data_IF_913261572466
#
_entry.id   IF_913261572466
#
_cell.length_a   1.000
_cell.length_b   1.000
_cell.length_c   1.000
_cell.angle_alpha   90.00
_cell.angle_beta   90.00
_cell.angle_gamma   90.00
#
_symmetry.space_group_name_H-M   'P 1'
#
loop_
_entity.id
_entity.type
_entity.pdbx_description
1 polymer ?
#
# COMPACT_ATOMS: atom_id res chain seq x y z
N UNK A 1 22.89 -28.27 -0.09
CA UNK A 1 22.96 -27.15 -1.35
C UNK A 1 22.68 -26.20 -0.59
N UNK A 2 21.47 -25.72 0.00
CA UNK A 2 21.04 -23.98 0.49
C UNK A 2 22.37 -23.49 1.51
N UNK A 3 22.49 -24.60 2.36
CA UNK A 3 23.27 -24.39 4.06
C UNK A 3 24.39 -23.93 3.52
N UNK A 4 25.57 -24.35 2.16
CA UNK A 4 26.73 -24.39 1.35
C UNK A 4 26.44 -23.03 0.38
N UNK A 5 25.40 -23.08 0.07
CA UNK A 5 24.90 -21.37 -0.51
C UNK A 5 24.99 -19.95 0.62
N UNK A 6 24.22 -20.46 1.38
CA UNK A 6 24.48 -19.25 2.61
C UNK A 6 25.64 -19.09 3.45
N UNK A 7 26.81 -19.99 2.99
CA UNK A 7 28.19 -20.07 4.02
C UNK A 7 29.00 -19.25 3.40
N UNK A 8 28.95 -19.04 2.08
CA UNK A 8 29.88 -18.31 1.36
C UNK A 8 29.94 -16.75 0.73
N UNK A 9 28.81 -16.53 0.09
CA UNK A 9 28.41 -15.26 0.12
C UNK A 9 26.94 -15.19 -0.35
N UNK A 10 26.24 -15.16 0.15
CA UNK A 10 24.70 -14.56 0.36
C UNK A 10 24.26 -13.88 -0.85
N UNK A 11 23.55 -14.50 -2.26
CA UNK A 11 23.43 -13.95 -3.39
C UNK A 11 22.81 -12.54 -3.60
N UNK A 12 21.95 -12.87 -2.92
CA UNK A 12 20.50 -11.65 -3.30
C UNK A 12 20.89 -10.63 -1.95
N UNK A 13 20.70 -9.30 -2.62
CA UNK A 13 20.72 -7.98 -2.18
C UNK A 13 19.35 -7.88 -1.10
N UNK A 14 19.04 -7.97 0.24
CA UNK A 14 17.94 -7.98 0.70
C UNK A 14 17.97 -6.53 0.68
N UNK A 15 16.66 -5.63 0.33
CA UNK A 15 16.67 -4.55 0.60
C UNK A 15 16.08 -4.21 2.06
N UNK A 16 16.98 -2.81 2.22
CA UNK A 16 16.91 -2.08 3.42
C UNK A 16 16.99 -2.48 4.58
N UNK A 17 18.09 -3.19 4.45
CA UNK A 17 18.91 -4.12 6.05
C UNK A 17 20.33 -4.35 5.51
N UNK A 18 21.22 -3.84 6.06
CA UNK A 18 22.87 -4.25 6.07
C UNK A 18 23.42 -5.55 5.41
N UNK A 19 24.59 -5.86 4.93
CA UNK A 19 24.81 -6.90 4.31
C UNK A 19 25.26 -7.80 4.95
N UNK A 20 25.79 -7.30 6.51
CA UNK A 20 25.44 -8.46 7.85
C UNK A 20 24.77 -8.66 8.73
N UNK A 21 23.19 -8.76 7.55
CA UNK A 21 22.10 -9.14 8.37
C UNK A 21 21.86 -10.58 7.08
N UNK A 22 22.46 -10.17 5.46
CA UNK A 22 22.01 -11.36 5.09
C UNK A 22 21.06 -12.14 4.95
N UNK A 23 20.63 -13.44 4.55
CA UNK A 23 20.56 -14.55 4.65
C UNK A 23 20.57 -14.83 5.86
N UNK A 24 19.86 -14.16 6.95
CA UNK A 24 19.71 -15.31 8.69
C UNK A 24 18.57 -15.64 8.51
N UNK A 25 19.01 -17.59 9.00
CA UNK A 25 17.90 -18.21 8.84
C UNK A 25 16.44 -18.03 9.00
N UNK A 26 16.55 -16.94 10.56
CA UNK A 26 15.49 -17.12 10.82
C UNK A 26 14.65 -15.66 10.19
N UNK A 27 14.99 -15.58 9.17
CA UNK A 27 14.30 -14.40 8.24
C UNK A 27 14.44 -14.92 6.98
N UNK A 28 14.70 -15.60 6.48
CA UNK A 28 14.52 -16.82 4.99
C UNK A 28 13.73 -17.62 5.07
N UNK A 29 12.30 -17.07 4.87
CA UNK A 29 11.20 -17.50 4.57
C UNK A 29 11.21 -18.73 3.22
N UNK A 30 10.65 -20.06 3.79
CA UNK A 30 10.89 -21.33 2.51
C UNK A 30 9.43 -21.91 2.58
N UNK A 31 8.37 -21.11 3.16
CA UNK A 31 6.74 -21.45 2.42
C UNK A 31 5.76 -20.64 3.26
N UNK A 32 5.06 -20.27 2.56
CA UNK A 32 4.14 -19.54 3.20
C UNK A 32 2.49 -20.45 3.05
N UNK A 33 1.96 -20.40 4.19
CA UNK A 33 0.48 -21.13 3.64
C UNK A 33 -0.55 -20.42 4.57
N UNK A 34 -2.11 -20.14 4.26
CA UNK A 34 -2.93 -19.42 5.10
C UNK A 34 -2.07 -18.22 6.23
N UNK A 35 -2.27 -18.13 7.21
CA UNK A 35 -1.75 -17.03 8.06
C UNK A 35 -0.24 -17.13 8.51
N UNK A 36 0.24 -18.17 8.18
CA UNK A 36 1.63 -18.40 8.19
C UNK A 36 2.86 -18.61 7.21
N UNK A 37 4.00 -18.27 7.72
CA UNK A 37 5.00 -18.67 7.26
C UNK A 37 6.61 -19.47 8.23
N UNK A 38 6.48 -20.68 6.93
CA UNK A 38 7.77 -20.74 7.40
C UNK A 38 9.51 -20.54 7.31
N UNK A 39 9.89 -20.98 8.04
CA UNK A 39 11.70 -20.72 7.94
C UNK A 39 12.85 -21.57 7.98
N UNK A 40 13.79 -21.52 7.17
CA UNK A 40 14.07 -22.03 6.73
C UNK A 40 15.47 -23.27 8.15
N UNK A 41 15.06 -22.43 9.09
CA UNK A 41 15.24 -23.19 10.47
C UNK A 41 14.29 -23.95 10.74
N UNK A 42 13.29 -24.17 10.52
CA UNK A 42 12.30 -25.03 10.11
C UNK A 42 11.07 -24.46 11.11
N UNK A 43 10.78 -23.19 11.80
CA UNK A 43 9.86 -22.54 12.39
C UNK A 43 8.54 -22.10 11.26
N UNK A 44 7.29 -21.89 12.32
CA UNK A 44 6.38 -21.60 11.51
C UNK A 44 6.01 -20.21 12.56
N UNK A 45 5.37 -19.23 11.60
CA UNK A 45 5.23 -18.21 12.44
C UNK A 45 4.00 -17.58 11.94
N UNK A 46 3.14 -16.96 12.93
CA UNK A 46 1.72 -16.54 12.87
C UNK A 46 2.32 -14.90 12.00
N UNK A 47 1.35 -14.83 10.51
CA UNK A 47 1.67 -13.21 9.91
C UNK A 47 1.18 -12.15 10.07
N UNK A 48 1.00 -11.42 11.24
CA UNK A 48 0.61 -10.24 11.20
C UNK A 48 0.95 -9.21 10.28
N UNK A 49 1.50 -9.82 9.18
CA UNK A 49 2.27 -8.60 8.30
C UNK A 49 1.27 -8.75 7.11
N UNK A 50 0.75 -9.47 6.84
CA UNK A 50 0.13 -10.04 5.22
C UNK A 50 1.09 -9.76 4.70
N UNK A 51 2.76 -10.29 5.15
CA UNK A 51 3.51 -10.20 3.74
C UNK A 51 4.00 -8.38 3.46
N UNK A 52 3.96 -7.41 4.16
CA UNK A 52 3.75 -6.27 3.83
C UNK A 52 2.90 -5.48 2.93
N UNK A 53 1.48 -5.73 3.84
CA UNK A 53 0.30 -5.50 3.63
C UNK A 53 -0.30 -6.07 1.98
N UNK A 54 0.69 -7.34 1.76
CA UNK A 54 -0.08 -8.41 0.03
C UNK A 54 -1.07 -8.96 -0.35
N UNK A 55 -0.89 -9.73 1.22
CA UNK A 55 -1.71 -10.56 1.38
C UNK A 55 -2.70 -11.33 1.97
N UNK A 56 -3.53 -10.09 1.26
CA UNK A 56 -5.04 -9.71 2.26
C UNK A 56 -5.97 -11.08 2.33
N UNK A 57 -5.64 -12.10 1.47
CA UNK A 57 -6.92 -13.46 1.53
C UNK A 57 -5.47 -14.42 2.21
N UNK A 58 -4.29 -14.26 2.74
CA UNK A 58 -3.54 -15.28 3.16
C UNK A 58 -2.84 -15.53 1.92
N UNK A 59 -2.07 -16.53 2.35
CA UNK A 59 -0.84 -17.31 1.44
C UNK A 59 -1.56 -18.79 0.77
N UNK A 60 -1.17 -18.60 -0.35
CA UNK A 60 -1.33 -20.14 -0.90
C UNK A 60 -2.58 -19.97 -1.49
N UNK A 61 -3.65 -18.95 -1.64
CA UNK A 61 -4.95 -18.85 -2.31
C UNK A 61 -4.69 -20.11 -4.22
N UNK A 62 -5.33 -21.05 -4.01
CA UNK A 62 -5.56 -21.66 -5.27
C UNK A 62 -6.12 -21.12 -6.80
N UNK A 63 -7.17 -20.35 -6.40
CA UNK A 63 -7.76 -19.79 -7.07
C UNK A 63 -7.24 -18.69 -8.06
N UNK A 64 -6.73 -17.80 -7.20
CA UNK A 64 -5.39 -16.46 -7.89
C UNK A 64 -3.90 -17.96 -8.30
N UNK A 65 -3.80 -18.58 -7.84
CA UNK A 65 -2.97 -19.71 -8.60
C UNK A 65 -2.79 -20.01 -9.94
N UNK A 66 -4.00 -21.05 -9.93
CA UNK A 66 -5.04 -21.58 -10.94
C UNK A 66 -4.93 -20.62 -11.90
N UNK A 67 -5.26 -19.13 -12.06
CA UNK A 67 -5.64 -18.32 -12.85
C UNK A 67 -4.69 -17.55 -13.32
N UNK A 68 -3.96 -17.16 -12.76
CA UNK A 68 -2.12 -17.37 -13.15
C UNK A 68 -1.79 -18.30 -13.97
N UNK A 69 -1.99 -19.74 -13.42
CA UNK A 69 -0.93 -20.44 -14.42
C UNK A 69 -1.75 -20.91 -15.53
N UNK A 70 -2.88 -20.33 -15.63
CA UNK A 70 -3.88 -20.95 -16.94
C UNK A 70 -3.21 -19.38 -18.09
N UNK A 71 -3.13 -18.37 -17.30
CA UNK A 71 -2.87 -17.34 -18.12
C UNK A 71 -1.20 -17.42 -18.49
N UNK A 72 -0.37 -18.28 -18.13
CA UNK A 72 0.73 -18.56 -18.71
C UNK A 72 1.03 -19.44 -19.56
N UNK A 73 0.17 -20.09 -19.55
CA UNK A 73 -0.43 -21.46 -20.98
C UNK A 73 -0.69 -20.67 -22.53
N UNK A 74 -1.77 -19.79 -22.13
CA UNK A 74 -2.56 -18.92 -23.13
C UNK A 74 -1.89 -18.06 -23.84
N UNK A 75 -1.57 -17.27 -22.73
CA UNK A 75 -0.90 -15.90 -23.64
C UNK A 75 0.21 -15.25 -22.10
N UNK A 76 1.32 -16.27 -22.28
CA UNK A 76 2.56 -15.91 -21.48
C UNK A 76 3.12 -14.39 -21.87
N UNK A 77 3.00 -13.80 -22.65
CA UNK A 77 3.14 -11.85 -22.65
C UNK A 77 2.51 -11.59 -23.64
N UNK A 78 1.83 -10.80 -23.48
CA UNK A 78 1.00 -9.51 -24.22
C UNK A 78 1.56 -8.13 -23.88
N UNK A 79 1.69 -7.22 -24.97
CA UNK A 79 2.21 -5.96 -24.39
C UNK A 79 1.05 -5.35 -24.12
N UNK A 80 1.36 -4.09 -23.59
CA UNK A 80 0.37 -3.01 -23.27
C UNK A 80 1.14 -1.17 -24.54
N UNK A 81 2.37 -1.65 -24.41
CA UNK A 81 2.71 -0.53 -25.63
C UNK A 81 2.23 -0.79 -27.22
N UNK A 82 1.45 0.46 -27.22
CA UNK A 82 0.57 0.33 -28.57
C UNK A 82 -0.24 -0.69 -29.01
N UNK A 83 -0.66 -1.18 -28.21
CA UNK A 83 -1.57 -2.62 -28.23
C UNK A 83 -2.82 -2.93 -27.38
N UNK A 84 -3.14 -3.69 -27.02
CA UNK A 84 -3.81 -4.44 -25.88
C UNK A 84 -4.45 -5.87 -26.00
N UNK A 85 -5.09 -6.17 -25.18
CA UNK A 85 -5.44 -7.36 -24.54
C UNK A 85 -6.84 -7.72 -23.55
N UNK A 86 -7.21 -8.87 -23.73
CA UNK A 86 -8.97 -8.96 -23.53
C UNK A 86 -8.43 -9.15 -21.78
N UNK A 87 -7.71 -10.09 -21.45
CA UNK A 87 -7.55 -10.12 -20.28
C UNK A 87 -6.68 -8.59 -19.43
N UNK A 88 -6.44 -7.62 -19.94
CA UNK A 88 -6.38 -6.12 -19.54
C UNK A 88 -7.73 -5.36 -19.38
N UNK A 89 -8.41 -5.33 -20.53
CA UNK A 89 -9.64 -4.86 -20.59
C UNK A 89 -10.72 -5.22 -19.91
N UNK A 90 -10.72 -6.65 -19.57
CA UNK A 90 -11.41 -7.42 -18.61
C UNK A 90 -11.13 -7.06 -17.07
N UNK A 91 -9.50 -7.11 -16.81
CA UNK A 91 -9.12 -7.07 -15.50
C UNK A 91 -9.33 -5.25 -15.04
N UNK A 92 -9.22 -4.26 -16.20
CA UNK A 92 -9.66 -3.04 -16.10
C UNK A 92 -11.00 -2.55 -15.68
N UNK A 93 -11.76 -3.23 -16.38
CA UNK A 93 -13.45 -3.42 -16.32
C UNK A 93 -13.89 -3.41 -14.83
N UNK A 94 -13.00 -4.65 -14.32
CA UNK A 94 -13.67 -5.19 -13.05
C UNK A 94 -13.05 -4.27 -11.95
N UNK A 95 -11.84 -3.66 -12.03
CA UNK A 95 -11.23 -3.05 -10.90
C UNK A 95 -12.33 -1.44 -10.92
N UNK A 96 -12.64 -1.23 -12.34
CA UNK A 96 -13.44 0.19 -12.37
C UNK A 96 -14.67 -0.16 -11.44
N UNK A 97 -15.13 -1.33 -11.85
CA UNK A 97 -16.55 -1.76 -11.49
C UNK A 97 -16.56 -1.71 -9.29
N UNK A 98 -15.40 -2.22 -9.16
CA UNK A 98 -15.11 -1.82 -7.35
C UNK A 98 -14.65 -0.67 -7.16
N UNK A 99 -14.15 -0.13 -8.22
CA UNK A 99 -13.25 1.49 -7.85
C UNK A 99 -14.99 2.46 -7.99
N UNK A 100 -15.85 2.29 -8.68
CA UNK A 100 -16.69 3.16 -9.11
C UNK A 100 -17.14 3.68 -10.25
N UNK A 101 -17.58 2.90 -11.46
CA UNK A 101 -17.64 3.16 -12.75
C UNK A 101 -18.51 4.54 -13.38
N UNK A 102 -18.97 5.08 -12.09
CA UNK A 102 -19.81 6.22 -12.29
C UNK A 102 -19.06 7.47 -12.58
N UNK A 103 -17.83 7.40 -11.87
CA UNK A 103 -16.58 8.30 -11.53
C UNK A 103 -15.23 7.87 -11.85
N UNK A 104 -14.87 6.83 -12.53
CA UNK A 104 -13.30 6.53 -12.89
C UNK A 104 -13.93 5.99 -13.89
N UNK A 105 -12.95 6.40 -15.25
CA UNK A 105 -13.27 5.83 -16.52
C UNK A 105 -11.92 5.46 -17.02
N UNK A 106 -10.94 5.31 -16.76
CA UNK A 106 -9.65 4.63 -17.04
C UNK A 106 -8.87 3.78 -16.31
N UNK A 107 -7.99 2.72 -16.58
CA UNK A 107 -6.93 2.23 -15.63
C UNK A 107 -5.39 2.30 -17.06
N UNK A 108 -4.28 2.60 -15.70
CA UNK A 108 -3.39 2.60 -16.39
C UNK A 108 -2.24 1.57 -15.30
N UNK A 109 -1.99 0.39 -16.05
CA UNK A 109 -1.44 -0.44 -15.10
C UNK A 109 0.21 -0.38 -15.17
N UNK A 110 0.93 -0.63 -14.17
CA UNK A 110 2.36 -0.57 -13.43
C UNK A 110 2.68 -1.93 -12.81
N UNK A 111 4.25 -1.29 -12.58
CA UNK A 111 4.89 -3.21 -12.15
C UNK A 111 4.84 -2.84 -10.38
N UNK A 112 4.42 -1.87 -9.90
CA UNK A 112 4.77 -1.44 -8.33
C UNK A 112 3.77 -0.21 -8.01
N UNK A 113 3.88 -0.08 -7.12
CA UNK A 113 3.82 0.87 -5.94
C UNK A 113 4.33 2.24 -6.37
N UNK A 114 5.66 2.01 -6.33
CA UNK A 114 6.28 3.55 -6.85
C UNK A 114 6.06 3.80 -8.00
N UNK A 115 6.55 2.77 -9.26
CA UNK A 115 6.17 3.10 -10.25
C UNK A 115 5.16 3.78 -10.67
N UNK A 116 3.97 3.41 -10.11
CA UNK A 116 2.46 4.26 -10.18
C UNK A 116 2.45 5.07 -9.49
N UNK A 117 2.71 5.94 -8.68
CA UNK A 117 3.13 7.08 -8.35
C UNK A 117 3.90 8.17 -9.01
N UNK A 118 5.06 7.46 -9.44
CA UNK A 118 5.88 7.92 -10.68
C UNK A 118 5.00 8.56 -11.83
N UNK A 119 4.12 7.46 -12.33
CA UNK A 119 3.23 7.48 -13.31
C UNK A 119 2.30 8.75 -13.57
N UNK A 120 1.95 8.68 -11.57
CA UNK A 120 0.77 9.49 -11.84
C UNK A 120 1.40 10.91 -11.52
N UNK A 121 2.43 11.29 -11.19
CA UNK A 121 3.01 12.39 -10.93
C UNK A 121 3.53 13.06 -12.25
N UNK A 122 3.31 12.54 -13.79
CA UNK A 122 3.62 12.85 -14.66
C UNK A 122 2.63 13.14 -15.37
N UNK A 123 1.12 11.92 -14.86
CA UNK A 123 -0.27 12.37 -14.84
C UNK A 123 -0.30 13.75 -14.87
N UNK A 124 -0.46 14.03 -13.69
CA UNK A 124 -1.33 15.12 -13.14
C UNK A 124 -0.18 16.43 -13.57
N UNK A 125 0.42 16.55 -13.77
CA UNK A 125 1.40 17.56 -14.67
C UNK A 125 0.80 17.43 -16.06
N UNK A 126 1.19 16.45 -16.89
CA UNK A 126 0.09 16.94 -18.06
C UNK A 126 -1.17 17.11 -18.38
N UNK A 127 -2.03 16.82 -17.47
CA UNK A 127 -3.40 17.07 -17.34
C UNK A 127 -3.31 18.68 -17.02
N UNK A 128 -2.86 19.17 -16.32
CA UNK A 128 -2.67 20.82 -15.87
C UNK A 128 -2.01 21.13 -17.19
N UNK A 129 -0.50 21.02 -17.60
CA UNK A 129 -0.98 21.33 -19.18
C UNK A 129 -1.30 21.83 -19.98
N UNK A 130 -2.20 20.34 -20.21
CA UNK A 130 -3.40 20.36 -21.40
C UNK A 130 -4.24 21.08 -21.11
N UNK A 131 -5.08 22.17 -20.02
CA UNK A 131 -5.63 22.45 -19.21
C UNK A 131 -5.18 24.23 -19.45
N UNK A 132 -4.05 24.51 -20.35
CA UNK A 132 -3.13 25.64 -20.29
C UNK A 132 -2.75 26.06 -18.91
N UNK A 133 -2.31 25.13 -17.80
CA UNK A 133 -1.60 25.79 -16.71
C UNK A 133 -0.47 25.23 -16.94
N UNK A 134 0.65 25.31 -17.40
CA UNK A 134 2.11 24.99 -17.84
C UNK A 134 2.77 25.11 -16.45
N UNK A 135 2.67 26.23 -15.29
CA UNK A 135 3.49 26.06 -14.20
C UNK A 135 2.95 25.45 -12.84
N UNK A 136 1.81 24.69 -13.05
CA UNK A 136 1.58 23.66 -12.12
C UNK A 136 2.20 22.30 -12.49
N UNK A 137 3.55 22.19 -11.46
CA UNK A 137 4.37 21.33 -11.54
C UNK A 137 4.87 20.43 -10.27
N UNK A 138 4.00 21.49 -9.07
CA UNK A 138 4.46 20.48 -7.84
C UNK A 138 3.38 20.06 -6.90
N UNK A 139 3.69 18.70 -6.35
CA UNK A 139 3.17 17.63 -5.91
C UNK A 139 3.01 17.71 -4.56
N UNK A 140 1.96 17.69 -3.92
CA UNK A 140 2.56 17.88 -2.21
C UNK A 140 2.01 16.27 -1.72
N UNK A 141 2.66 15.85 -1.31
CA UNK A 141 2.56 14.60 -0.24
C UNK A 141 2.66 14.95 1.43
N UNK A 142 2.52 14.10 2.27
CA UNK A 142 2.36 14.39 3.45
C UNK A 142 3.94 13.93 3.91
N UNK A 143 3.88 14.48 5.17
CA UNK A 143 5.09 14.70 6.33
C UNK A 143 4.57 12.87 6.86
N UNK A 144 5.93 11.60 6.86
CA UNK A 144 5.88 10.70 7.54
C UNK A 144 4.84 9.36 6.12
N UNK A 145 5.05 9.93 5.20
CA UNK A 145 3.93 9.37 3.77
C UNK A 145 4.77 8.24 3.65
N UNK A 146 4.60 7.53 2.75
CA UNK A 146 5.45 6.53 1.90
C UNK A 146 5.08 5.89 0.86
N UNK A 147 5.40 6.79 -0.04
CA UNK A 147 5.21 6.54 -1.85
C UNK A 147 6.19 5.58 -2.74
N UNK A 148 7.07 4.86 -2.35
CA UNK A 148 7.72 4.36 -3.06
C UNK A 148 9.30 4.93 -2.93
N UNK A 149 10.01 4.26 -3.63
CA UNK A 149 11.97 4.74 -3.68
C UNK A 149 12.20 4.58 -5.29
N UNK A 150 11.86 4.62 -6.05
CA UNK A 150 11.78 5.24 -7.39
C UNK A 150 11.87 6.20 -7.20
N UNK A 151 12.82 7.44 -7.95
CA UNK A 151 13.71 8.83 -7.85
C UNK A 151 12.30 9.95 -7.64
N UNK A 152 10.80 9.95 -8.43
CA UNK A 152 9.89 10.52 -8.22
C UNK A 152 9.27 9.73 -6.78
N UNK A 153 8.91 8.59 -6.68
CA UNK A 153 7.76 8.54 -5.79
C UNK A 153 9.27 8.77 -4.30
N UNK A 154 10.58 8.37 -4.94
CA UNK A 154 11.27 8.62 -2.98
C UNK A 154 10.84 10.29 -2.98
N UNK A 155 10.93 10.94 -3.73
CA UNK A 155 10.48 12.65 -3.65
C UNK A 155 9.93 13.03 -3.03
N UNK A 156 8.49 12.28 -2.99
CA UNK A 156 6.66 12.66 -2.90
C UNK A 156 6.79 11.68 -1.12
N UNK A 157 7.85 11.00 -0.79
CA UNK A 157 7.40 9.81 0.22
C UNK A 157 8.30 11.15 1.41
N UNK A 158 7.25 11.17 2.23
CA UNK A 158 7.64 11.93 3.50
C UNK A 158 8.28 11.27 4.36
N UNK A 159 8.91 10.34 4.63
CA UNK A 159 9.15 9.51 5.65
C UNK A 159 10.99 9.77 5.23
N UNK A 160 11.86 10.43 6.62
CA UNK A 160 13.22 10.45 5.97
C UNK A 160 14.03 9.46 6.17
N UNK A 161 13.97 8.83 4.78
CA UNK A 161 15.25 7.62 4.21
C UNK A 161 16.09 8.01 3.72
N UNK A 162 16.92 9.34 3.79
CA UNK A 162 17.97 9.44 3.25
C UNK A 162 18.15 9.62 1.38
N UNK A 163 16.77 10.45 1.59
CA UNK A 163 16.96 10.69 0.13
C UNK A 163 17.99 12.09 0.02
N UNK A 164 18.74 12.47 0.53
CA UNK A 164 19.97 12.97 -0.08
C UNK A 164 20.92 12.83 -0.70
N UNK A 165 21.41 11.56 0.24
CA UNK A 165 22.27 10.48 -0.27
C UNK A 165 22.01 10.17 -1.64
N UNK A 166 20.94 10.17 -2.57
CA UNK A 166 20.53 9.33 -3.58
C UNK A 166 20.21 10.39 -4.91
N UNK A 167 20.85 11.97 -4.06
CA UNK A 167 20.38 13.44 -5.01
C UNK A 167 19.14 13.29 -4.96
N UNK A 168 17.85 13.25 -4.58
CA UNK A 168 16.66 12.85 -4.97
C UNK A 168 16.22 14.73 -4.91
N UNK A 169 15.66 14.94 -5.91
CA UNK A 169 15.25 16.48 -6.55
C UNK A 169 13.44 16.28 -5.42
N UNK A 170 13.93 17.62 -4.49
CA UNK A 170 12.72 18.01 -4.13
C UNK A 170 12.07 19.49 -4.12
N UNK A 171 12.99 20.07 -5.09
CA UNK A 171 12.37 21.26 -5.33
C UNK A 171 10.79 21.29 -6.12
N UNK A 172 10.31 20.11 -6.90
CA UNK A 172 8.45 20.28 -6.91
C UNK A 172 7.99 19.33 -6.22
N UNK A 173 8.64 18.69 -5.04
CA UNK A 173 7.91 18.24 -4.27
C UNK A 173 7.14 19.34 -2.77
N UNK A 174 6.59 18.95 -1.96
CA UNK A 174 6.47 19.90 -1.03
C UNK A 174 5.75 18.96 0.10
N UNK A 175 5.51 18.69 0.94
CA UNK A 175 5.24 17.95 2.33
C UNK A 175 4.43 18.94 3.48
N UNK A 176 3.07 18.19 4.02
CA UNK A 176 2.49 18.84 4.98
C UNK A 176 2.00 17.91 5.86
N UNK A 177 1.91 18.58 7.50
CA UNK A 177 1.54 17.78 7.88
C UNK A 177 0.33 17.38 8.21
N UNK A 178 -0.43 15.74 7.92
CA UNK A 178 -2.31 15.41 7.86
C UNK A 178 -2.66 16.34 9.03
N UNK A 179 -1.90 16.18 10.51
CA UNK A 179 -2.79 16.81 11.68
C UNK A 179 -2.75 18.02 11.27
N UNK A 180 -2.35 19.01 10.92
CA UNK A 180 -2.24 20.42 10.79
C UNK A 180 -2.98 20.72 9.42
N UNK A 181 -4.60 21.07 9.28
CA UNK A 181 -4.64 22.01 7.66
C UNK A 181 -4.23 23.18 8.22
N UNK A 182 -3.98 23.84 8.69
CA UNK A 182 -3.42 25.44 8.54
C UNK A 182 -1.82 25.29 7.64
N UNK A 183 -1.35 24.00 7.78
CA UNK A 183 -0.05 24.25 7.40
C UNK A 183 -0.20 24.11 5.39
N UNK A 184 -1.35 23.55 5.12
CA UNK A 184 -1.82 22.86 3.66
C UNK A 184 -2.35 24.34 3.22
N UNK A 185 -3.05 25.31 4.03
CA UNK A 185 -3.42 26.25 3.65
C UNK A 185 -2.90 27.47 3.21
N UNK A 186 -1.68 27.22 4.41
CA UNK A 186 -0.40 28.66 4.32
C UNK A 186 0.07 27.82 3.19
N UNK A 187 0.80 26.95 2.47
CA UNK A 187 1.24 26.59 1.29
C UNK A 187 0.22 27.10 0.35
N UNK A 188 -0.83 26.72 -0.43
CA UNK A 188 -1.57 26.64 -1.31
C UNK A 188 -1.96 28.50 -1.27
N UNK A 189 -1.82 29.41 -0.51
CA UNK A 189 -1.93 30.56 -0.49
C UNK A 189 -0.71 30.97 -1.19
N UNK A 190 0.21 30.27 -0.33
CA UNK A 190 1.88 30.76 -1.27
C UNK A 190 1.95 30.67 -2.55
N UNK A 191 1.91 29.30 -2.93
CA UNK A 191 2.25 28.16 -4.17
C UNK A 191 0.89 27.45 -4.94
N UNK A 192 -0.34 27.85 -4.51
CA UNK A 192 -1.38 26.97 -4.76
C UNK A 192 -1.22 27.16 -6.61
N UNK A 193 -1.44 28.34 -7.04
CA UNK A 193 -1.01 28.06 -8.51
C UNK A 193 0.21 27.63 -9.23
N UNK A 194 0.80 27.11 -8.42
CA UNK A 194 1.81 26.22 -9.12
C UNK A 194 1.68 24.53 -8.50
N UNK A 195 0.55 24.01 -7.58
CA UNK A 195 0.15 23.18 -7.45
C UNK A 195 -0.51 22.23 -8.46
N UNK A 196 -0.02 20.84 -8.98
CA UNK A 196 -0.42 20.23 -9.82
C UNK A 196 -1.30 19.04 -8.77
N UNK A 197 -0.89 18.53 -7.73
CA UNK A 197 -1.97 17.79 -7.61
C UNK A 197 -1.82 17.62 -5.77
N UNK A 198 -2.54 17.21 -4.97
CA UNK A 198 -1.80 16.23 -3.41
C UNK A 198 -2.20 15.24 -3.63
N UNK A 199 -1.33 14.50 -3.15
CA UNK A 199 -1.09 12.76 -2.33
C UNK A 199 -1.50 12.10 -1.46
N UNK A 200 -2.72 11.47 -1.13
CA UNK A 200 -2.80 11.45 0.11
C UNK A 200 -2.94 9.96 0.65
N UNK A 201 -1.93 9.47 1.61
CA UNK A 201 -2.51 8.06 1.96
C UNK A 201 -3.44 7.91 3.04
N UNK A 202 -4.50 7.47 2.78
CA UNK A 202 -5.56 7.65 3.60
C UNK A 202 -5.20 7.29 5.14
N UNK A 203 -4.81 5.83 5.21
CA UNK A 203 -3.88 5.84 6.30
C UNK A 203 -2.26 5.86 6.08
N UNK A 204 -1.52 6.14 7.17
CA UNK A 204 0.07 6.32 6.68
C UNK A 204 0.45 4.89 6.68
N UNK A 205 1.79 4.31 5.54
CA UNK A 205 1.38 3.23 5.85
C UNK A 205 3.07 3.05 7.12
N UNK A 206 3.58 3.95 7.26
CA UNK A 206 4.47 4.11 8.07
C UNK A 206 3.54 4.99 9.47
N UNK A 207 3.21 3.80 10.45
CA UNK A 207 2.95 3.60 11.78
C UNK A 207 1.61 3.73 11.84
N UNK A 208 0.95 3.59 10.94
CA UNK A 208 -0.72 3.31 10.60
C UNK A 208 -1.13 4.22 11.59
N UNK A 209 -1.05 5.86 10.75
CA UNK A 209 -1.47 7.24 11.63
C UNK A 209 -2.58 7.14 10.27
N UNK A 210 -3.80 7.28 10.72
CA UNK A 210 -5.13 7.55 9.94
C UNK A 210 -5.05 8.92 9.78
N UNK A 211 -5.36 9.79 8.57
CA UNK A 211 -5.68 11.09 7.90
C UNK A 211 -7.22 11.59 8.70
N UNK A 212 -6.89 12.33 9.25
CA UNK A 212 -8.19 13.34 10.01
C UNK A 212 -9.27 13.50 8.95
N UNK A 213 -10.36 13.47 9.45
CA UNK A 213 -11.27 13.64 8.37
C UNK A 213 -11.38 15.34 8.06
N UNK A 214 -10.91 16.01 9.26
CA UNK A 214 -11.18 17.66 9.37
C UNK A 214 -10.04 17.93 7.85
N UNK A 215 -8.82 17.51 8.04
CA UNK A 215 -8.29 17.48 6.84
C UNK A 215 -8.48 16.85 5.92
N UNK A 216 -9.14 15.95 5.60
CA UNK A 216 -9.93 15.70 4.09
C UNK A 216 -10.88 16.44 3.73
N UNK A 217 -12.17 17.22 4.65
CA UNK A 217 -12.84 17.93 4.34
C UNK A 217 -12.08 19.48 3.88
N UNK A 218 -10.99 19.61 4.46
CA UNK A 218 -10.02 21.04 4.23
C UNK A 218 -9.43 20.77 2.43
N UNK A 219 -8.90 19.43 2.33
CA UNK A 219 -8.63 19.21 0.71
C UNK A 219 -10.02 19.35 -0.20
N UNK A 220 -10.87 18.84 0.51
CA UNK A 220 -12.16 19.02 -0.70
C UNK A 220 -12.04 20.44 -0.61
N UNK A 221 -11.93 21.34 0.14
CA UNK A 221 -12.85 22.59 -0.21
C UNK A 221 -11.33 23.46 -0.95
N UNK A 222 -10.36 23.07 -0.56
CA UNK A 222 -8.99 23.96 -0.98
C UNK A 222 -8.98 23.21 -2.54
N UNK A 223 -9.12 21.72 -2.85
CA UNK A 223 -9.32 21.84 -4.04
C UNK A 223 -10.20 22.18 -4.64
N UNK A 224 -11.16 22.86 -4.76
CA UNK A 224 -12.71 23.46 -5.71
C UNK A 224 -11.92 25.30 -5.65
N UNK A 225 -10.92 25.53 -4.25
CA UNK A 225 -10.22 26.80 -4.48
C UNK A 225 -9.44 26.92 -5.36
N UNK A 226 -8.28 25.83 -5.34
CA UNK A 226 -7.34 26.36 -6.12
C UNK A 226 -6.92 25.46 -7.26
N UNK A 227 -7.66 24.55 -7.58
CA UNK A 227 -7.87 23.51 -8.72
C UNK A 227 -6.16 22.54 -8.96
N UNK A 228 -6.09 22.36 -7.48
CA UNK A 228 -5.18 20.82 -7.91
C UNK A 228 -5.83 19.90 -7.65
N UNK A 229 -5.44 18.02 -8.37
CA UNK A 229 -6.14 16.94 -8.24
C UNK A 229 -5.79 16.51 -7.03
N UNK A 230 -6.52 15.73 -6.57
CA UNK A 230 -6.68 14.84 -5.35
C UNK A 230 -6.41 13.72 -5.95
N UNK A 231 -5.27 12.92 -5.43
CA UNK A 231 -5.06 11.31 -5.34
C UNK A 231 -4.78 10.98 -4.08
N UNK A 232 -5.64 10.02 -3.79
CA UNK A 232 -5.87 8.66 -2.97
C UNK A 232 -4.61 7.65 -3.34
N UNK A 233 -3.37 8.01 -2.49
CA UNK A 233 -1.97 6.62 -2.43
C UNK A 233 -3.20 5.37 -1.55
N UNK A 234 -3.37 3.99 -2.22
CA UNK A 234 -4.68 3.50 -1.54
C UNK A 234 -3.52 1.62 -1.59
N UNK A 235 -2.28 1.84 -2.02
CA UNK A 235 -1.34 0.92 -2.10
C UNK A 235 -1.37 0.09 -0.65
N UNK A 236 -1.60 0.54 0.51
CA UNK A 236 -1.98 -0.05 1.83
C UNK A 236 -2.79 -0.24 2.56
N UNK A 237 -4.16 0.50 1.83
CA UNK A 237 -5.48 0.97 2.20
C UNK A 237 -6.39 0.06 1.41
N UNK A 238 -6.05 -0.47 0.47
CA UNK A 238 -7.13 -0.81 -0.41
C UNK A 238 -7.49 -2.13 -0.21
N UNK A 239 -8.23 -2.87 -1.45
CA UNK A 239 -8.78 -4.09 -1.12
C UNK A 239 -9.10 -4.81 0.69
N UNK A 240 -10.15 -3.96 0.78
CA UNK A 240 -10.37 -4.34 2.27
C UNK A 240 -10.40 -4.05 3.74
N UNK A 241 -8.67 -3.20 3.61
CA UNK A 241 -7.67 -3.31 4.59
C UNK A 241 -8.38 -2.39 5.57
N UNK A 242 -9.04 -1.60 5.27
CA UNK A 242 -9.57 -0.90 6.12
C UNK A 242 -10.94 -0.61 6.37
N UNK A 243 -11.74 -2.05 5.88
CA UNK A 243 -13.01 -2.00 6.03
C UNK A 243 -14.06 -1.50 4.53
N UNK A 244 -13.47 -1.08 4.17
CA UNK A 244 -14.27 -0.67 2.37
C UNK A 244 -13.36 -1.80 1.74
N UNK A 245 -13.66 -1.69 0.79
CA UNK A 245 -12.34 -1.67 -0.71
C UNK A 245 -11.69 -0.81 -1.34
N UNK A 246 -11.66 0.27 -0.82
CA UNK A 246 -10.46 1.52 -0.85
C UNK A 246 -11.17 2.24 0.27
N UNK A 247 -10.80 2.94 1.54
CA UNK A 247 -10.76 4.20 2.18
C UNK A 247 -11.16 5.02 1.77
N UNK A 248 -10.79 5.57 0.66
CA UNK A 248 -11.13 6.82 0.03
C UNK A 248 -12.53 7.04 -0.32
N UNK A 249 -13.09 5.84 -0.55
CA UNK A 249 -14.54 5.36 -1.28
C UNK A 249 -15.51 6.18 -0.03
N UNK A 250 -14.83 6.41 1.79
CA UNK A 250 -15.70 7.04 2.65
C UNK A 250 -15.52 8.52 2.77
N UNK A 251 -14.71 9.03 1.75
CA UNK A 251 -14.43 10.46 1.69
C UNK A 251 -15.72 11.46 1.20
N UNK A 252 -15.88 12.57 1.87
CA UNK A 252 -16.96 13.46 0.94
C UNK A 252 -16.78 13.65 -0.54
N UNK A 253 -15.82 13.91 -0.79
CA UNK A 253 -15.66 13.61 -2.81
C UNK A 253 -14.41 12.47 -2.59
N UNK A 254 -14.87 11.99 -4.24
CA UNK A 254 -14.21 11.09 -4.47
C UNK A 254 -12.93 11.62 -5.28
N UNK A 255 -11.45 11.00 -5.46
CA UNK A 255 -10.26 11.38 -5.65
C UNK A 255 -10.37 11.64 -7.15
N UNK A 256 -9.38 12.48 -7.54
CA UNK A 256 -9.46 12.02 -9.06
C UNK A 256 -8.36 10.86 -10.22
N UNK A 257 -7.78 10.64 -8.91
CA UNK A 257 -6.78 9.45 -9.36
C UNK A 257 -6.59 8.49 -7.91
N UNK A 258 -6.61 7.22 -7.94
CA UNK A 258 -6.89 6.43 -7.23
C UNK A 258 -5.72 5.27 -7.62
N UNK A 259 -4.55 5.36 -6.58
CA UNK A 259 -3.02 4.59 -6.72
C UNK A 259 -3.68 2.93 -5.86
N UNK A 260 -3.09 1.79 -6.85
CA UNK A 260 -3.73 0.56 -5.94
C UNK A 260 -2.48 -0.37 -5.98
N UNK A 261 -1.91 -1.11 -5.20
CA UNK A 261 -0.75 -2.51 -5.50
C UNK A 261 -0.86 -3.18 -4.37
N UNK A 262 -0.20 -4.02 -4.05
CA UNK A 262 -0.08 -5.14 -3.11
C UNK A 262 -1.45 -6.27 -3.01
N UNK A 263 -2.43 -5.84 -2.29
CA UNK A 263 -3.61 -6.54 -2.20
C UNK A 263 -4.31 -6.50 -4.14
N UNK A 264 -3.86 -5.75 -4.54
CA UNK A 264 -4.44 -5.50 -5.68
C UNK A 264 -4.22 -7.14 -6.42
N UNK A 265 -3.57 -7.94 -6.32
CA UNK A 265 -2.59 -9.26 -6.79
C UNK A 265 -2.70 -10.55 -5.46
N UNK A 266 -3.38 -9.68 -4.59
CA UNK A 266 -2.64 -10.88 -3.24
C UNK A 266 -1.32 -11.47 -3.42
N UNK A 267 -0.06 -10.37 -3.80
CA UNK A 267 0.56 -10.56 -3.75
C UNK A 267 1.64 -11.40 -4.62
N UNK A 268 0.79 -12.26 -5.48
CA UNK A 268 1.57 -13.47 -6.01
C UNK A 268 2.06 -12.47 -7.21
N UNK A 269 1.48 -11.58 -8.38
CA UNK A 269 2.17 -10.48 -8.90
C UNK A 269 2.51 -9.04 -8.61
N UNK A 270 3.90 -9.31 -9.77
CA UNK A 270 3.87 -7.59 -9.30
C UNK A 270 2.85 -6.81 -10.33
N UNK A 271 2.45 -6.08 -9.58
CA UNK A 271 1.42 -5.37 -10.36
C UNK A 271 0.87 -3.81 -9.26
N UNK A 272 0.94 -2.64 -10.19
CA UNK A 272 0.42 -1.86 -9.31
C UNK A 272 -0.63 -1.18 -10.99
N UNK A 273 -1.76 -0.48 -10.13
CA UNK A 273 -3.30 0.43 -11.25
C UNK A 273 -3.54 1.63 -10.49
N UNK A 274 -3.06 2.72 -11.44
CA UNK A 274 -3.77 4.11 -11.39
C UNK A 274 -4.92 4.32 -12.09
N UNK A 275 -6.17 4.48 -11.68
CA UNK A 275 -7.40 4.72 -11.57
C UNK A 275 -7.81 5.57 -11.70
N UNK A 276 -8.14 6.32 -12.98
CA UNK A 276 -8.35 7.76 -13.16
C UNK A 276 -9.83 7.86 -13.42
N UNK A 277 -9.90 9.34 -13.40
CA UNK A 277 -11.81 9.44 -13.23
C UNK A 277 -11.86 10.13 -14.34
N UNK A 278 -13.17 9.68 -14.87
CA UNK A 278 -13.76 10.31 -15.94
C UNK A 278 -13.32 12.32 -16.33
N UNK A 279 -13.59 13.11 -15.46
CA UNK A 279 -13.27 14.27 -15.47
C UNK A 279 -11.21 14.57 -16.41
N UNK A 280 -10.37 13.40 -15.86
CA UNK A 280 -9.29 13.64 -16.08
C UNK A 280 -9.05 13.00 -17.46
N UNK A 281 -9.81 11.67 -17.63
CA UNK A 281 -9.84 11.23 -19.12
C UNK A 281 -10.27 11.91 -19.90
N UNK A 282 -10.94 13.02 -19.94
CA UNK A 282 -11.84 13.37 -20.77
C UNK A 282 -11.02 14.76 -21.41
N UNK A 283 -9.97 15.34 -20.50
CA UNK A 283 -9.19 16.17 -21.04
C UNK A 283 -7.83 15.88 -21.73
N UNK A 284 -7.29 14.84 -21.57
CA UNK A 284 -6.68 13.55 -22.78
C UNK A 284 -7.61 13.45 -23.62
N UNK A 285 -8.59 13.03 -24.11
CA UNK A 285 -9.33 12.67 -25.12
C UNK A 285 -9.50 13.67 -25.74
N UNK A 286 -10.17 14.86 -25.31
CA UNK A 286 -10.38 16.13 -26.14
C UNK A 286 -9.09 16.76 -26.67
N UNK A 287 -7.79 16.35 -26.10
CA UNK A 287 -6.28 16.91 -26.62
C UNK A 287 -5.60 16.19 -27.72
N UNK A 288 -6.48 14.75 -27.62
CA UNK A 288 -6.01 13.64 -28.39
C UNK A 288 -4.21 13.48 -28.34
N UNK A 289 -4.32 13.70 -26.71
CA UNK A 289 -2.72 13.80 -26.02
C UNK A 289 -1.90 12.68 -25.39
N UNK A 290 -1.26 12.04 -25.85
CA UNK A 290 -0.14 10.92 -25.01
C UNK A 290 0.57 10.87 -23.73
N UNK A 291 0.01 10.50 -23.02
CA UNK A 291 0.84 10.31 -21.94
C UNK A 291 2.10 9.43 -21.90
N UNK A 292 3.42 9.74 -21.69
CA UNK A 292 4.50 9.19 -22.00
C UNK A 292 4.80 8.39 -20.91
N UNK A 293 4.48 7.71 -20.44
CA UNK A 293 4.84 6.84 -19.51
C UNK A 293 4.51 5.48 -20.59
N UNK A 294 5.11 4.59 -19.58
CA UNK A 294 4.69 3.45 -19.67
C UNK A 294 5.89 2.01 -19.15
N UNK A 295 5.48 0.75 -19.26
CA UNK A 295 6.58 -0.09 -18.53
C UNK A 295 6.19 -1.56 -19.17
N UNK A 296 7.53 -2.06 -19.61
CA UNK A 296 7.13 -3.26 -20.46
C UNK A 296 6.25 -4.40 -19.55
N UNK A 297 6.77 -4.68 -18.50
CA UNK A 297 5.80 -6.02 -17.88
C UNK A 297 4.64 -5.20 -16.65
N UNK A 298 4.12 -3.78 -17.25
CA UNK A 298 2.74 -3.61 -16.46
C UNK A 298 1.42 -4.18 -17.31
N UNK A 299 0.81 -4.64 -17.00
CA UNK A 299 -0.29 -5.43 -17.46
C UNK A 299 -0.77 -6.29 -17.68
N UNK A 300 0.69 -7.38 -18.13
CA UNK A 300 0.74 -8.70 -18.34
C UNK A 300 -0.50 -9.57 -18.02
N UNK A 301 -0.35 -10.37 -19.01
CA UNK A 301 -2.12 -11.37 -19.10
C UNK A 301 -1.52 -12.03 -17.41
N UNK A 302 -0.18 -12.77 -17.09
CA UNK A 302 -0.80 -13.39 -15.59
C UNK A 302 -0.96 -12.30 -14.56
N UNK A 303 -0.35 -10.96 -14.09
CA UNK A 303 -1.00 -9.70 -13.64
C UNK A 303 -2.20 -9.61 -13.80
N UNK A 304 -2.93 -9.49 -14.84
CA UNK A 304 -4.04 -9.53 -15.13
C UNK A 304 -5.10 -10.47 -14.52
N UNK A 305 -4.63 -11.42 -14.73
CA UNK A 305 -5.60 -12.98 -14.58
C UNK A 305 -5.29 -13.08 -12.37
N UNK A 306 -4.13 -12.39 -11.96
CA UNK A 306 -4.16 -12.19 -10.39
C UNK A 306 -5.10 -11.20 -10.40
N UNK A 307 -5.68 -10.07 -10.23
CA UNK A 307 -5.85 -9.09 -10.52
C UNK A 307 -7.49 -9.65 -10.89
N UNK A 308 -8.22 -10.08 -11.57
CA UNK A 308 -9.53 -10.79 -11.94
C UNK A 308 -10.12 -11.69 -10.62
N UNK A 309 -8.81 -12.62 -10.06
CA UNK A 309 -9.23 -13.98 -9.68
C UNK A 309 -8.87 -13.10 -8.24
N UNK A 310 -8.25 -11.88 -7.70
CA UNK A 310 -8.13 -11.74 -6.36
C UNK A 310 -9.86 -10.49 -6.02
N UNK A 311 -9.95 -10.29 -6.87
CA UNK A 311 -11.11 -9.67 -7.16
C UNK A 311 -12.65 -10.30 -6.68
N UNK A 312 -12.76 -11.06 -7.74
CA UNK A 312 -13.33 -12.80 -7.70
C UNK A 312 -13.57 -13.57 -6.06
N UNK A 313 -11.87 -13.67 -5.70
CA UNK A 313 -11.83 -14.15 -3.94
C UNK A 313 -12.48 -13.58 -3.30
N UNK A 314 -12.16 -11.70 -3.27
CA UNK A 314 -12.59 -10.70 -2.39
C UNK A 314 -14.56 -10.81 -2.14
N UNK A 315 -15.06 -10.85 -3.47
CA UNK A 315 -16.38 -11.14 -3.29
C UNK A 315 -16.53 -12.44 -2.75
N UNK A 316 -16.51 -13.52 -3.28
CA UNK A 316 -16.46 -15.26 -2.83
C UNK A 316 -16.25 -14.73 -0.86
N UNK A 317 -15.33 -14.44 -0.77
CA UNK A 317 -15.37 -14.99 0.81
C UNK A 317 -15.81 -13.45 1.27
N UNK A 318 -17.09 -12.75 0.71
CA UNK A 318 -17.29 -11.56 1.63
C UNK A 318 -16.10 -10.15 2.54
N UNK A 319 -15.16 -10.72 1.81
CA UNK A 319 -14.25 -10.19 2.59
C UNK A 319 -13.91 -8.71 2.80
N UNK A 320 -14.67 -8.15 2.61
CA UNK A 320 -14.95 -6.59 3.42
C UNK A 320 -16.07 -6.92 4.70
N UNK A 321 -16.95 -7.75 4.72
CA UNK A 321 -17.48 -7.76 5.90
C UNK A 321 -16.68 -8.20 6.92
N UNK A 322 -15.95 -9.58 6.75
CA UNK A 322 -15.14 -10.02 7.61
C UNK A 322 -13.56 -9.01 7.68
N UNK A 323 -13.79 -8.47 7.15
CA UNK A 323 -12.40 -7.01 7.53
C UNK A 323 -13.28 -6.41 8.76
N UNK A 324 -14.68 -5.79 8.86
CA UNK A 324 -14.95 -5.23 9.89
C UNK A 324 -15.29 -6.33 11.18
N UNK A 325 -15.34 -7.25 11.00
CA UNK A 325 -15.21 -8.48 12.37
C UNK A 325 -13.75 -8.33 12.33
N UNK A 326 -12.97 -8.43 11.40
CA UNK A 326 -12.05 -8.87 12.22
C UNK A 326 -11.16 -7.11 12.83
N UNK A 327 -11.88 -6.27 12.37
CA UNK A 327 -11.52 -5.23 12.93
C UNK A 327 -11.91 -4.92 14.16
N UNK A 328 -13.29 -5.42 14.72
CA UNK A 328 -14.03 -5.62 16.06
C UNK A 328 -13.09 -6.02 16.95
N UNK A 329 -13.05 -7.48 16.02
CA UNK A 329 -12.00 -8.26 17.46
C UNK A 329 -10.48 -7.72 17.53
N UNK A 330 -9.66 -7.25 16.25
CA UNK A 330 -8.59 -5.86 16.95
C UNK A 330 -8.93 -5.42 17.75
N UNK A 331 -9.95 -4.35 17.41
CA UNK A 331 -10.08 -2.87 18.83
C UNK A 331 -10.48 -4.06 20.51
N UNK A 332 -10.67 -5.11 20.65
CA UNK A 332 -10.68 -5.64 21.96
C UNK A 332 -9.71 -5.97 22.23
N UNK A 333 -8.59 -6.55 21.50
CA UNK A 333 -7.33 -7.19 21.48
C UNK A 333 -6.62 -5.92 22.12
N UNK A 334 -6.53 -5.34 21.42
CA UNK A 334 -5.77 -3.94 21.24
C UNK A 334 -6.29 -3.05 22.61
N UNK A 335 -7.45 -2.86 23.41
CA UNK A 335 -8.23 -2.90 24.34
C UNK A 335 -7.25 -3.04 25.44
N UNK A 336 -7.79 -4.51 25.50
CA UNK A 336 -6.91 -5.72 26.91
C UNK A 336 -5.59 -5.11 26.28
N UNK A 337 -4.76 -5.47 25.36
CA UNK A 337 -3.27 -4.92 25.93
C UNK A 337 -2.79 -3.26 26.40
N UNK A 338 -3.72 -2.58 26.07
CA UNK A 338 -3.64 -1.27 26.42
C UNK A 338 -3.24 -1.21 28.18
N UNK A 339 -3.20 -2.26 28.86
CA UNK A 339 -3.04 -2.87 30.06
C UNK A 339 -1.87 -2.54 30.41
N UNK A 340 -1.24 -2.82 29.73
CA UNK A 340 0.51 -3.80 29.72
C UNK A 340 0.97 -2.23 29.67
N UNK A 341 2.22 -2.36 31.40
CA UNK A 341 2.86 -1.15 31.22
C UNK A 341 3.75 -0.42 29.77
N UNK A 342 4.13 -1.20 28.71
CA UNK A 342 4.84 -0.87 27.74
C UNK A 342 4.00 -0.38 26.64
N UNK A 343 2.47 -0.75 26.72
CA UNK A 343 1.67 0.10 25.49
C UNK A 343 1.08 1.40 26.29
N UNK A 344 1.85 2.72 25.10
CA UNK A 344 1.60 3.84 25.32
C UNK A 344 -0.25 4.36 24.39
N UNK A 345 -0.64 3.31 24.15
CA UNK A 345 -1.65 3.19 23.23
C UNK A 345 -1.73 2.49 22.21
N UNK A 346 -2.96 2.62 21.06
CA UNK A 346 -3.00 2.00 19.26
C UNK A 346 -3.73 2.83 18.95
N UNK A 347 -3.70 2.60 17.65
CA UNK A 347 -4.03 3.90 16.22
C UNK A 347 -4.58 2.62 15.39
N UNK A 348 -4.89 3.53 14.15
CA UNK A 348 -4.94 2.57 12.72
C UNK A 348 -6.77 2.63 12.54
N UNK A 349 -6.73 1.94 11.50
CA UNK A 349 -8.31 2.15 10.44
C UNK A 349 -8.38 0.46 9.97
N UNK A 350 -9.77 -0.22 10.55
CA UNK A 350 -9.45 -1.61 10.08
C UNK A 350 -8.63 -2.53 10.26
N UNK A 351 -8.55 -3.58 9.97
CA UNK A 351 -7.19 -4.38 9.50
C UNK A 351 -6.10 -3.69 9.93
N UNK A 352 -5.38 -2.38 9.80
CA UNK A 352 -4.36 -2.19 10.04
C UNK A 352 -4.19 -0.90 10.66
N UNK A 353 -3.48 -1.87 11.84
CA UNK A 353 -3.41 -1.44 13.27
C UNK A 353 -2.02 -1.07 14.23
N UNK A 354 -1.53 -0.35 15.00
CA UNK A 354 -0.67 -0.56 15.44
C UNK A 354 -0.57 -0.18 16.92
N UNK A 355 0.25 -0.76 17.39
CA UNK A 355 0.41 -0.83 19.47
C UNK A 355 1.71 0.25 19.28
N UNK A 356 1.45 1.59 19.66
CA UNK A 356 2.66 2.20 19.96
C UNK A 356 3.44 1.57 21.53
N UNK A 357 4.38 1.36 21.33
CA UNK A 357 5.32 0.83 21.98
C UNK A 357 6.88 2.01 22.52
N UNK A 358 6.95 3.48 21.69
CA UNK A 358 7.73 4.22 21.87
C UNK A 358 9.13 3.47 21.47
N UNK A 359 10.18 3.57 22.50
CA UNK A 359 11.61 3.02 22.64
C UNK A 359 11.68 1.27 22.71
N UNK A 360 10.33 0.59 23.13
CA UNK A 360 10.39 -0.22 23.61
C UNK A 360 9.77 -1.53 22.29
N UNK A 361 9.45 -0.60 20.94
CA UNK A 361 8.84 -1.12 19.82
C UNK A 361 10.10 -2.53 19.19
N UNK A 362 11.42 -2.16 19.15
CA UNK A 362 12.24 -2.84 18.76
C UNK A 362 12.46 -4.35 19.64
N UNK A 363 12.51 -4.10 20.84
CA UNK A 363 12.51 -5.17 21.75
C UNK A 363 11.29 -6.17 21.48
N UNK A 364 10.14 -5.49 21.10
CA UNK A 364 9.46 -6.10 21.22
C UNK A 364 8.85 -7.02 20.07
N UNK A 365 9.60 -6.20 19.27
CA UNK A 365 9.26 -6.72 17.59
C UNK A 365 10.36 -8.18 17.90
N UNK A 366 11.50 -7.70 18.18
CA UNK A 366 12.37 -9.20 18.16
C UNK A 366 11.88 -10.39 19.57
N UNK A 367 11.06 -10.26 20.41
CA UNK A 367 10.39 -11.07 21.16
C UNK A 367 9.38 -11.47 21.00
N UNK A 368 8.84 -10.77 19.95
CA UNK A 368 7.69 -11.56 19.26
C UNK A 368 7.65 -12.39 17.78
N UNK A 369 9.30 -11.78 17.30
CA UNK A 369 9.65 -12.90 16.27
C UNK A 369 10.25 -14.35 16.88
N UNK A 370 10.58 -14.40 18.18
CA UNK A 370 10.79 -15.45 18.89
C UNK A 370 10.17 -16.02 19.39
N UNK A 371 9.02 -15.36 19.42
CA UNK A 371 8.04 -16.59 20.09
C UNK A 371 6.87 -17.07 18.97
N UNK A 372 7.26 -17.09 17.57
CA UNK A 372 6.64 -17.44 16.93
C UNK A 372 5.70 -16.14 15.90
N UNK A 373 5.67 -14.95 16.32
CA UNK A 373 4.82 -13.93 15.59
C UNK A 373 5.68 -12.41 14.73
N UNK A 374 5.24 -12.79 13.71
CA UNK A 374 5.80 -11.80 12.92
C UNK A 374 5.09 -9.97 12.68
N UNK A 375 5.92 -9.32 13.28
CA UNK A 375 5.28 -7.87 12.93
C UNK A 375 6.20 -7.05 12.30
N UNK A 376 5.33 -6.33 11.84
CA UNK A 376 5.66 -4.75 10.68
C UNK A 376 6.08 -4.13 12.21
N UNK A 377 7.61 -3.44 12.02
CA UNK A 377 8.27 -2.17 13.12
C UNK A 377 7.98 -1.46 12.21
N UNK A 378 7.22 -0.17 13.07
CA UNK A 378 7.34 1.15 12.76
C UNK A 378 8.24 1.93 13.71
N UNK A 379 7.79 3.46 13.44
CA UNK A 379 8.79 4.11 13.99
C UNK A 379 9.12 4.24 15.46
N UNK A 380 8.06 4.15 16.26
CA UNK A 380 7.42 4.21 17.56
C UNK A 380 6.45 2.79 17.93
N UNK A 381 6.36 1.68 17.40
CA UNK A 381 5.19 1.12 17.61
C UNK A 381 5.83 -0.23 16.60
N UNK A 382 5.08 -0.92 16.80
CA UNK A 382 4.49 -2.43 16.13
C UNK A 382 3.24 -2.75 14.94
N UNK A 383 3.47 -2.47 14.29
CA UNK A 383 2.25 -2.71 13.01
C UNK A 383 1.46 -3.98 13.12
N UNK A 384 0.21 -4.39 13.19
CA UNK A 384 -0.80 -4.95 12.98
C UNK A 384 -1.58 -5.56 11.78
N UNK A 385 -1.21 -6.17 10.75
CA UNK A 385 -1.29 -6.30 9.80
C UNK A 385 -1.99 -7.64 9.13
N UNK A 386 -3.16 -8.55 9.65
CA UNK A 386 -3.39 -9.87 9.52
C UNK A 386 -3.87 -9.68 8.16
N UNK A 387 -4.15 -10.74 7.58
CA UNK A 387 -5.00 -11.55 6.58
C UNK A 387 -6.38 -11.22 6.80
N UNK A 388 -7.16 -10.57 5.78
CA UNK A 388 -8.73 -10.51 6.37
C UNK A 388 -9.37 -12.22 6.38
N UNK A 389 -8.42 -13.10 6.18
CA UNK A 389 -9.04 -14.40 5.97
C UNK A 389 -8.39 -15.51 7.62
N UNK A 390 -7.75 -14.41 8.49
CA UNK A 390 -7.60 -14.84 9.95
C UNK A 390 -8.94 -15.57 10.44
N UNK A 391 -8.92 -16.54 11.30
CA UNK A 391 -10.22 -17.01 12.12
C UNK A 391 -10.02 -16.46 13.70
N UNK A 392 -10.52 -17.19 14.14
CA UNK A 392 -10.85 -16.59 15.86
C UNK A 392 -9.59 -17.23 16.02
N UNK A 393 -9.14 -18.43 15.71
CA UNK A 393 -8.16 -19.11 17.04
C UNK A 393 -6.59 -18.23 16.65
N UNK A 394 -6.54 -17.89 14.95
CA UNK A 394 -5.60 -16.90 14.48
C UNK A 394 -5.60 -15.98 15.65
N UNK A 395 -6.85 -15.10 15.99
CA UNK A 395 -6.76 -13.57 16.95
C UNK A 395 -6.34 -14.64 18.21
N UNK A 396 -6.82 -15.23 18.98
CA UNK A 396 -6.47 -16.10 20.15
C UNK A 396 -4.43 -15.94 20.30
N UNK A 397 -4.71 -16.53 19.37
CA UNK A 397 -2.87 -16.85 18.73
C UNK A 397 -1.96 -15.63 19.30
N UNK A 398 -2.74 -15.14 18.22
CA UNK A 398 -2.13 -13.05 17.87
C UNK A 398 -2.27 -12.81 19.56
N UNK A 399 -2.92 -12.35 20.26
CA UNK A 399 -3.05 -11.64 21.60
C UNK A 399 -2.19 -12.54 22.61
N UNK A 400 -2.45 -13.59 22.49
CA UNK A 400 -1.59 -14.89 23.24
C UNK A 400 0.49 -14.60 22.77
N UNK A 401 0.72 -14.46 21.68
CA UNK A 401 2.35 -13.99 21.28
C UNK A 401 2.75 -12.41 21.24
N UNK A 402 1.54 -11.84 21.44
CA UNK A 402 1.56 -10.49 21.78
C UNK A 402 2.01 -10.09 22.96
N UNK A 403 1.20 -10.81 24.02
CA UNK A 403 1.08 -10.50 25.75
C UNK A 403 2.28 -11.00 25.96
N UNK A 404 3.16 -12.40 25.38
CA UNK A 404 4.31 -13.13 25.63
C UNK A 404 5.32 -12.24 25.10
N UNK A 405 5.50 -11.19 24.15
CA UNK A 405 6.38 -10.61 23.38
C UNK A 405 6.61 -9.04 24.05
N UNK A 406 5.70 -8.49 25.01
CA UNK A 406 5.26 -7.33 25.71
C UNK A 406 6.17 -7.88 27.10
N UNK A 407 5.53 -8.89 27.73
CA UNK A 407 6.71 -9.18 29.37
C UNK A 407 7.93 -9.69 28.87
N UNK A 408 7.91 -10.46 27.82
CA UNK A 408 9.64 -10.35 27.53
C UNK A 408 10.61 -9.23 27.63
N UNK A 409 9.61 -8.03 26.43
CA UNK A 409 10.26 -6.74 26.70
C UNK A 409 10.53 -6.07 27.84
N UNK A 410 9.85 -6.17 28.96
CA UNK A 410 9.89 -5.77 30.15
C UNK A 410 10.66 -6.31 31.50
N UNK A 411 10.82 -7.63 31.19
CA UNK A 411 12.24 -8.21 31.91
C UNK A 411 13.31 -7.70 31.25
#
# INVERSE_FOLDING_TARGET
MLEQLMSERYPVWESLIPPSQYGQPDKHAVAAIGSRVRFVDGTWSLCATSGLWNANLGYGNKAIADAVALSLTEASYMTLFRGGHNLAVEAATTLLGVCGPQHFGRVLFSTSGGAANDATMKLVRHYQALRGDERRWIVVGLKGSYHGLTYGSFALTGEPLGQQLYGIDHRLVRHVDHRDETELEALLRREGHRVAAVVVEPVLGSGAHPVRERFINALDRLRAEHGFLLVADEVATGFGRTGSYFASQTWPTRPDVLITSKGLTNGTCAAAAVVVSHQVCDVFENADSVLVHGETQAGTPSSCAAILATIGEMASLDACTRAAENSALLDSILHRLSAHPLVLGHRGAGCFRALNLGAHSVAVAAAARRAGLLLQLGPDCVQLIPALTYTSDDFDELETLLMVALDQAAS
#
